data_IF_659465687700
#
_entry.id   IF_659465687700
#
_cell.length_a   1.000
_cell.length_b   1.000
_cell.length_c   1.000
_cell.angle_alpha   90.00
_cell.angle_beta   90.00
_cell.angle_gamma   90.00
#
_symmetry.space_group_name_H-M   'P 1'
#
loop_
_entity.id
_entity.type
_entity.pdbx_description
1 polymer ?
#
# COMPACT_ATOMS: atom_id res chain seq x y z
N UNK A 1 -9.00 1.51 18.46
CA UNK A 1 -10.37 1.21 18.52
C UNK A 1 -10.58 0.02 18.97
N UNK A 2 -11.75 0.50 19.79
CA UNK A 2 -12.51 -0.28 21.10
C UNK A 2 -14.06 -0.97 20.68
N UNK A 3 -14.32 -1.49 20.71
CA UNK A 3 -15.65 -2.11 20.35
C UNK A 3 -16.21 -2.07 19.33
N UNK A 4 -15.41 -1.86 17.71
CA UNK A 4 -15.47 -2.17 16.80
C UNK A 4 -16.71 -2.85 15.95
N UNK A 5 -17.86 -2.58 15.76
CA UNK A 5 -18.63 -3.13 15.02
C UNK A 5 -18.82 -2.81 13.29
N UNK A 6 -18.18 -2.01 12.93
CA UNK A 6 -17.98 -1.51 11.22
C UNK A 6 -17.95 -2.89 10.37
N UNK A 7 -18.57 -2.98 9.54
CA UNK A 7 -18.12 -4.04 8.48
C UNK A 7 -16.73 -3.51 7.58
N UNK A 8 -16.78 -2.24 7.52
CA UNK A 8 -15.05 -1.97 6.75
C UNK A 8 -15.09 -0.48 6.86
N UNK A 9 -13.68 -0.07 7.24
CA UNK A 9 -13.18 1.79 7.67
C UNK A 9 -11.79 1.73 7.07
N UNK A 10 -11.91 2.81 6.13
CA UNK A 10 -11.09 3.19 5.46
C UNK A 10 -10.36 3.94 6.53
N UNK A 11 -9.02 3.54 6.51
CA UNK A 11 -8.29 3.88 7.76
C UNK A 11 -7.42 4.91 6.97
N UNK A 12 -6.38 4.96 6.22
CA UNK A 12 -5.69 6.40 5.65
C UNK A 12 -6.27 6.23 3.74
N UNK A 13 -5.83 7.36 3.01
CA UNK A 13 -5.75 7.51 1.69
C UNK A 13 -4.25 8.18 1.82
N UNK A 14 -3.57 7.51 1.19
CA UNK A 14 -2.00 8.47 1.05
C UNK A 14 -1.69 8.33 -0.67
N UNK A 15 -1.04 9.16 -1.11
CA UNK A 15 -0.25 9.18 -2.22
C UNK A 15 1.10 9.32 -2.47
N UNK A 16 1.53 7.72 -2.95
CA UNK A 16 3.07 7.48 -2.96
C UNK A 16 3.94 7.95 -4.52
N UNK A 17 5.06 8.66 -4.12
CA UNK A 17 5.51 8.76 -5.18
C UNK A 17 6.92 7.37 -4.93
N UNK A 18 7.59 7.75 -6.26
CA UNK A 18 8.82 6.67 -6.15
C UNK A 18 9.47 7.09 -4.73
N UNK A 19 9.72 6.08 -4.01
CA UNK A 19 10.70 5.82 -2.96
C UNK A 19 9.75 5.86 -1.56
N UNK A 20 8.68 6.55 -1.77
CA UNK A 20 7.90 6.53 -0.81
C UNK A 20 7.26 5.10 0.35
N UNK A 21 7.20 5.73 1.27
CA UNK A 21 7.35 4.20 2.76
C UNK A 21 5.37 4.66 3.16
N UNK A 22 5.53 3.23 3.27
CA UNK A 22 4.09 3.02 4.38
C UNK A 22 4.68 2.13 5.27
N UNK A 23 4.62 2.56 6.87
CA UNK A 23 4.63 1.81 7.84
C UNK A 23 3.74 1.78 8.63
N UNK A 24 3.43 0.06 9.15
CA UNK A 24 1.89 -0.18 9.86
C UNK A 24 2.55 -1.04 11.04
N UNK A 25 2.20 -0.46 12.27
CA UNK A 25 2.26 -1.50 13.66
C UNK A 25 0.58 -1.14 14.21
N UNK A 26 0.56 -2.95 13.92
CA UNK A 26 -0.26 -3.52 14.66
C UNK A 26 -0.39 -3.70 15.73
N UNK A 27 -1.25 -3.51 16.83
CA UNK A 27 -1.23 -3.49 18.37
C UNK A 27 -2.43 -3.55 19.01
N UNK A 28 -2.53 -4.90 20.29
CA UNK A 28 -3.35 -5.14 20.83
C UNK A 28 -4.89 -5.64 19.52
N UNK A 29 -4.19 -6.43 18.55
CA UNK A 29 -5.40 -6.70 17.63
C UNK A 29 -5.92 -8.20 18.16
N UNK A 30 -7.80 -7.98 18.66
CA UNK A 30 -8.34 -9.35 19.12
C UNK A 30 -9.81 -9.39 18.51
N UNK A 31 -9.93 -10.38 19.26
CA UNK A 31 -11.61 -10.50 18.28
C UNK A 31 -12.25 -11.24 19.76
N UNK A 32 -13.65 -11.16 19.60
CA UNK A 32 -14.40 -12.18 20.57
C UNK A 32 -14.20 -13.91 20.62
N UNK A 33 -13.59 -14.32 22.04
CA UNK A 33 -13.09 -15.74 21.56
C UNK A 33 -13.78 -16.77 21.13
N UNK A 34 -15.45 -16.75 21.05
CA UNK A 34 -16.44 -17.54 20.64
C UNK A 34 -16.33 -17.34 18.91
N UNK A 35 -15.58 -16.82 18.38
CA UNK A 35 -14.98 -16.48 16.74
C UNK A 35 -13.33 -16.73 16.77
N UNK A 36 -13.14 -16.61 17.31
CA UNK A 36 -11.11 -16.97 17.63
C UNK A 36 -10.98 -18.28 16.65
N UNK A 37 -11.23 -18.84 16.77
CA UNK A 37 -11.24 -20.13 16.31
C UNK A 37 -11.30 -20.71 14.81
N UNK A 38 -12.27 -19.61 14.24
CA UNK A 38 -12.83 -19.51 12.94
C UNK A 38 -12.36 -18.13 12.02
N UNK A 39 -11.66 -17.82 12.62
CA UNK A 39 -10.99 -16.36 12.45
C UNK A 39 -9.42 -17.16 10.89
N UNK A 40 -10.15 -18.12 10.36
CA UNK A 40 -9.26 -18.41 9.33
C UNK A 40 -9.06 -17.80 8.19
N UNK A 41 -8.11 -17.84 7.53
CA UNK A 41 -7.65 -18.13 5.72
C UNK A 41 -8.16 -18.76 4.84
N UNK A 42 -8.07 -20.34 5.50
CA UNK A 42 -8.75 -21.30 4.64
C UNK A 42 -9.62 -20.79 3.39
N UNK A 43 -9.26 -21.57 2.43
CA UNK A 43 -10.41 -21.35 1.05
C UNK A 43 -11.78 -22.25 1.05
N UNK A 44 -11.95 -23.22 2.09
CA UNK A 44 -12.78 -23.16 2.47
C UNK A 44 -13.89 -22.27 3.59
N UNK A 45 -13.21 -20.63 3.87
CA UNK A 45 -14.07 -20.27 4.81
C UNK A 45 -15.29 -19.27 4.34
N UNK A 46 -15.55 -20.31 3.50
CA UNK A 46 -17.26 -20.12 2.85
C UNK A 46 -17.83 -20.33 3.75
N UNK A 47 -17.92 -19.90 4.86
CA UNK A 47 -19.37 -19.56 5.53
C UNK A 47 -19.51 -18.59 7.03
N UNK A 48 -18.31 -18.70 7.44
CA UNK A 48 -18.22 -18.17 8.67
C UNK A 48 -17.83 -16.32 8.69
N UNK A 49 -17.03 -15.97 7.74
CA UNK A 49 -16.77 -14.57 7.18
C UNK A 49 -15.34 -14.35 7.57
N UNK A 50 -14.86 -13.68 7.22
CA UNK A 50 -13.21 -13.30 7.39
C UNK A 50 -13.25 -11.84 7.81
N UNK A 51 -11.62 -11.55 8.63
CA UNK A 51 -11.31 -10.38 9.17
C UNK A 51 -9.80 -9.71 8.40
N UNK A 52 -9.89 -8.61 8.16
CA UNK A 52 -8.59 -8.46 7.46
C UNK A 52 -8.37 -6.73 7.08
N UNK A 53 -7.39 -6.59 6.23
CA UNK A 53 -7.17 -5.29 5.84
C UNK A 53 -6.54 -5.56 4.16
N UNK A 54 -6.83 -4.78 3.66
CA UNK A 54 -6.19 -3.90 2.19
C UNK A 54 -5.83 -3.05 2.01
N UNK A 55 -4.80 -3.24 1.14
CA UNK A 55 -4.43 -1.99 0.72
C UNK A 55 -4.40 -1.88 -0.64
N UNK A 56 -4.86 -0.80 -1.09
CA UNK A 56 -5.44 -0.82 -2.67
C UNK A 56 -4.81 0.35 -3.71
N UNK A 57 -4.38 -0.01 -4.58
CA UNK A 57 -3.80 1.51 -5.80
C UNK A 57 -5.29 1.73 -6.26
N UNK A 58 -5.91 3.28 -6.16
CA UNK A 58 -6.89 3.25 -7.11
C UNK A 58 -8.22 3.37 -5.84
N UNK A 59 -9.13 4.08 -6.36
CA UNK A 59 -10.39 4.30 -6.00
C UNK A 59 -11.10 2.79 -5.31
N UNK A 60 -10.94 2.04 -6.24
CA UNK A 60 -11.83 0.91 -6.65
C UNK A 60 -12.53 0.33 -5.37
N UNK A 61 -11.56 -0.37 -4.39
CA UNK A 61 -12.24 -0.91 -3.56
C UNK A 61 -12.80 -0.26 -2.43
N UNK A 62 -12.25 1.04 -2.23
CA UNK A 62 -12.39 2.20 -1.39
C UNK A 62 -14.27 2.53 -2.05
N UNK A 63 -13.92 2.72 -3.38
CA UNK A 63 -15.48 2.95 -3.92
C UNK A 63 -16.56 2.03 -3.57
N UNK A 64 -16.14 0.70 -4.16
CA UNK A 64 -16.83 -0.52 -4.05
C UNK A 64 -17.54 -0.74 -2.41
N UNK A 65 -16.60 -0.22 -1.43
CA UNK A 65 -17.42 -0.77 0.04
C UNK A 65 -18.33 0.40 0.52
N UNK A 66 -18.37 1.86 -0.32
CA UNK A 66 -19.28 2.38 -0.03
C UNK A 66 -20.30 1.98 -1.11
N UNK A 67 -20.39 1.61 -2.30
CA UNK A 67 -21.19 1.54 -3.37
C UNK A 67 -21.91 -0.32 -2.80
N UNK A 68 -21.52 -0.36 -2.20
CA UNK A 68 -21.98 -2.36 -1.99
C UNK A 68 -22.02 -2.73 -1.13
N UNK A 69 -23.14 -2.49 0.13
CA UNK A 69 -23.14 -2.55 1.26
C UNK A 69 -23.51 -4.04 1.45
N UNK A 70 -23.80 -4.94 0.63
CA UNK A 70 -24.20 -6.25 1.21
C UNK A 70 -23.00 -7.04 0.77
N UNK A 71 -21.96 -6.79 -0.10
CA UNK A 71 -20.26 -7.45 -0.43
C UNK A 71 -19.45 -6.72 -0.03
N UNK A 72 -18.53 -7.87 1.15
CA UNK A 72 -17.27 -7.95 1.71
C UNK A 72 -16.42 -7.78 0.54
N UNK A 73 -15.42 -6.55 0.14
CA UNK A 73 -14.64 -6.22 -0.95
C UNK A 73 -13.18 -7.25 -0.60
N UNK A 74 -12.82 -7.22 0.79
CA UNK A 74 -11.76 -8.42 0.99
C UNK A 74 -12.05 -9.70 0.80
N UNK A 75 -13.02 -10.61 0.36
CA UNK A 75 -13.05 -11.67 -0.39
C UNK A 75 -13.31 -11.88 -1.76
N UNK A 76 -13.10 -10.22 -2.18
CA UNK A 76 -13.35 -9.88 -3.96
C UNK A 76 -11.74 -10.38 -4.16
N UNK A 77 -11.21 -10.88 -4.20
CA UNK A 77 -9.46 -10.98 -5.04
C UNK A 77 -9.22 -11.39 -6.30
N UNK A 78 -10.52 -12.07 -6.35
CA UNK A 78 -10.73 -12.76 -7.82
C UNK A 78 -10.84 -11.19 -8.85
N UNK A 79 -11.37 -10.31 -8.54
CA UNK A 79 -11.46 -8.91 -9.79
C UNK A 79 -10.15 -8.64 -9.89
N UNK A 80 -8.92 -8.92 -9.97
CA UNK A 80 -8.00 -8.91 -10.26
C UNK A 80 -7.56 -6.89 -10.14
N UNK A 81 -7.91 -6.62 -8.40
CA UNK A 81 -7.90 -5.52 -8.61
C UNK A 81 -6.34 -5.27 -8.07
N UNK A 82 -5.59 -3.52 -8.02
CA UNK A 82 -4.17 -3.74 -7.78
C UNK A 82 -3.63 -3.74 -6.02
N UNK A 83 -3.98 -4.73 -5.63
CA UNK A 83 -3.98 -4.63 -4.34
C UNK A 83 -3.27 -5.87 -3.84
N UNK A 84 -3.24 -5.38 -1.88
CA UNK A 84 -2.84 -6.48 -1.16
C UNK A 84 -3.75 -6.62 -0.17
N UNK A 85 -4.09 -7.98 -0.06
CA UNK A 85 -4.88 -8.31 1.08
C UNK A 85 -4.41 -9.07 2.11
N UNK A 86 -4.77 -8.75 3.13
CA UNK A 86 -3.95 -9.03 4.34
C UNK A 86 -5.25 -9.93 5.08
N UNK A 87 -5.53 -11.13 5.44
CA UNK A 87 -6.68 -12.27 6.35
C UNK A 87 -5.48 -12.40 7.43
N UNK A 88 -6.90 -12.32 8.88
CA UNK A 88 -6.26 -12.46 9.64
C UNK A 88 -6.45 -14.35 9.91
N UNK A 89 -5.47 -14.89 10.34
CA UNK A 89 -5.39 -16.33 10.65
C UNK A 89 -4.60 -16.54 11.81
N UNK A 90 -5.56 -16.10 12.60
CA UNK A 90 -5.37 -16.19 14.39
C UNK A 90 -4.84 -17.69 15.00
N UNK A 91 -5.16 -18.47 14.23
CA UNK A 91 -5.16 -20.01 14.66
C UNK A 91 -3.60 -20.36 14.56
N UNK A 92 -3.07 -19.69 13.68
CA UNK A 92 -1.70 -19.95 13.13
C UNK A 92 -1.01 -18.78 13.24
N UNK A 93 -1.73 -17.73 14.32
CA UNK A 93 -0.80 -16.48 14.24
C UNK A 93 0.14 -15.85 13.47
N UNK A 94 -0.94 -15.42 12.15
CA UNK A 94 -0.30 -14.73 11.07
C UNK A 94 -1.32 -14.24 10.51
N UNK A 95 -0.88 -13.21 9.55
CA UNK A 95 -1.82 -12.17 8.37
C UNK A 95 -1.42 -12.94 7.35
N UNK A 96 -2.22 -13.83 6.98
CA UNK A 96 -2.11 -14.26 5.46
C UNK A 96 -1.87 -13.18 4.41
N UNK A 97 -0.98 -13.08 3.68
CA UNK A 97 -1.16 -11.86 2.51
C UNK A 97 -1.46 -12.71 0.87
N UNK A 98 -2.46 -12.03 0.45
CA UNK A 98 -2.79 -12.36 -0.78
C UNK A 98 -2.70 -11.46 -1.78
N UNK A 99 -1.92 -11.07 -3.06
CA UNK A 99 -1.57 -10.16 -3.61
C UNK A 99 -2.27 -10.45 -5.29
N UNK A 100 -2.84 -9.11 -5.72
CA UNK A 100 -3.64 -9.07 -7.01
C UNK A 100 -3.28 -8.16 -7.67
N UNK A 101 -2.65 -7.88 -8.94
CA UNK A 101 -2.17 -7.43 -9.82
C UNK A 101 -1.63 -6.55 -9.81
N UNK A 102 -0.87 -5.52 -9.94
CA UNK A 102 0.18 -4.53 -9.16
C UNK A 102 0.54 -5.17 -8.24
N UNK A 103 -0.06 -5.25 -6.77
CA UNK A 103 0.19 -5.41 -6.08
C UNK A 103 1.12 -6.48 -5.80
N UNK A 104 1.61 -7.55 -6.87
CA UNK A 104 2.44 -8.45 -6.99
C UNK A 104 3.90 -8.22 -6.76
N UNK A 105 4.30 -6.88 -7.49
CA UNK A 105 5.63 -6.16 -7.27
C UNK A 105 6.09 -5.50 -5.63
N UNK A 106 4.70 -5.57 -5.13
CA UNK A 106 5.06 -4.90 -3.63
C UNK A 106 5.83 -6.14 -2.74
N UNK A 107 6.89 -5.45 -2.50
CA UNK A 107 7.63 -6.22 -1.04
C UNK A 107 7.38 -5.64 0.45
N UNK A 108 7.25 -6.63 1.35
CA UNK A 108 6.94 -6.35 2.54
C UNK A 108 8.46 -6.44 2.96
N UNK A 109 8.74 -5.46 4.03
CA UNK A 109 9.65 -5.70 4.22
C UNK A 109 9.21 -5.91 6.25
N UNK A 110 10.12 -6.51 7.21
CA UNK A 110 10.16 -6.50 8.82
C UNK A 110 10.10 -5.34 9.46
N UNK A 111 11.00 -4.28 9.01
CA UNK A 111 10.78 -2.99 9.62
C UNK A 111 11.53 -2.04 8.13
N UNK A 112 11.24 -0.47 8.63
CA UNK A 112 11.29 0.51 8.18
C UNK A 112 12.87 0.53 7.81
N UNK A 113 13.92 -0.18 7.86
CA UNK A 113 15.79 0.18 8.24
C UNK A 113 15.69 -0.55 6.82
N UNK A 114 14.87 -2.35 7.19
CA UNK A 114 15.25 -3.17 5.86
C UNK A 114 14.95 -2.92 4.68
N UNK A 115 13.78 -1.79 4.71
CA UNK A 115 13.21 -1.37 3.77
C UNK A 115 13.66 -0.34 3.07
N UNK A 116 14.17 0.22 3.54
CA UNK A 116 15.22 1.78 3.52
C UNK A 116 17.04 1.21 3.06
N UNK A 117 17.23 -0.18 2.94
CA UNK A 117 18.55 -0.92 2.22
C UNK A 117 18.07 -1.49 1.33
N UNK A 118 16.84 -1.41 0.50
CA UNK A 118 16.83 -2.60 -0.30
C UNK A 118 16.67 -1.43 -1.77
N UNK A 119 16.61 -0.30 -1.30
CA UNK A 119 16.41 0.77 -2.48
C UNK A 119 18.16 1.30 -2.45
N UNK A 120 19.01 0.91 -1.49
CA UNK A 120 20.66 1.09 -1.66
C UNK A 120 21.11 0.31 -2.42
N UNK A 121 20.85 -0.74 -2.84
CA UNK A 121 21.46 -1.90 -3.35
C UNK A 121 21.18 -2.15 -4.93
N UNK A 122 19.52 -1.42 -5.33
CA UNK A 122 19.15 -1.25 -6.73
C UNK A 122 19.84 0.09 -7.44
N UNK A 123 20.83 1.18 -6.34
CA UNK A 123 20.92 2.08 -6.94
C UNK A 123 22.95 1.49 -7.55
N UNK A 124 23.51 0.44 -7.31
CA UNK A 124 24.76 -0.20 -7.02
C UNK A 124 24.73 -1.21 -8.67
N UNK A 125 23.13 -1.08 -9.47
CA UNK A 125 23.36 -1.96 -11.11
C UNK A 125 23.54 -0.97 -11.79
N UNK A 126 23.69 0.20 -11.46
CA UNK A 126 23.64 0.88 -13.12
C UNK A 126 24.98 2.02 -13.17
N UNK A 127 26.32 0.87 -13.52
CA UNK A 127 27.27 1.77 -13.39
C UNK A 127 27.92 0.82 -14.51
N UNK A 128 28.49 1.55 -15.60
CA UNK A 128 30.15 1.05 -16.76
C UNK A 128 29.24 -0.37 -17.93
N UNK A 129 29.14 0.05 -19.13
CA UNK A 129 29.78 1.08 -19.91
C UNK A 129 29.43 1.58 -21.38
N UNK A 130 29.90 2.59 -22.23
CA UNK A 130 30.08 3.12 -23.28
C UNK A 130 30.58 2.08 -24.61
N UNK A 131 30.24 2.41 -26.03
CA UNK A 131 30.06 2.52 -27.10
C UNK A 131 30.22 1.61 -28.06
N UNK A 132 29.59 2.30 -29.29
CA UNK A 132 29.94 1.79 -30.57
C UNK A 132 30.24 0.36 -30.75
N UNK A 133 29.22 0.25 -32.69
CA UNK A 133 29.99 -0.08 -33.92
C UNK A 133 29.56 -1.55 -34.05
N UNK A 134 28.86 -2.07 -34.90
CA UNK A 134 28.66 -3.32 -35.41
C UNK A 134 29.62 -3.17 -36.79
N UNK A 135 30.64 -4.89 -36.33
CA UNK A 135 30.93 -5.44 -37.51
C UNK A 135 31.11 -6.87 -37.54
N UNK A 136 30.75 -7.76 -38.08
CA UNK A 136 30.71 -9.78 -38.30
C UNK A 136 31.47 -9.63 -38.11
N UNK A 137 31.84 -11.01 -37.93
CA UNK A 137 32.66 -12.22 -38.33
C UNK A 137 32.85 -13.93 -37.66
N UNK A 138 32.49 -14.52 -37.99
CA UNK A 138 32.83 -16.14 -37.85
C UNK A 138 32.78 -16.77 -36.77
N UNK A 139 31.86 -17.62 -36.11
CA UNK A 139 31.85 -19.35 -36.20
C UNK A 139 32.64 -19.87 -34.72
N UNK A 140 31.73 -20.27 -33.92
CA UNK A 140 31.93 -21.64 -33.99
C UNK A 140 31.02 -22.05 -32.54
N UNK A 141 29.65 -22.56 -32.46
CA UNK A 141 28.94 -24.28 -32.09
C UNK A 141 28.37 -23.73 -30.91
N UNK A 142 27.46 -23.95 -30.99
CA UNK A 142 25.96 -23.89 -30.06
C UNK A 142 26.12 -24.08 -28.49
N UNK A 143 25.14 -22.93 -28.10
CA UNK A 143 24.12 -23.63 -26.82
C UNK A 143 23.09 -22.77 -26.96
N UNK A 144 22.14 -22.76 -27.32
CA UNK A 144 21.00 -21.79 -27.15
C UNK A 144 20.53 -21.02 -26.62
N UNK A 145 20.61 -20.15 -25.44
CA UNK A 145 19.98 -19.16 -24.94
C UNK A 145 19.40 -17.96 -25.83
N UNK A 146 17.83 -18.43 -25.63
CA UNK A 146 17.17 -17.78 -26.46
C UNK A 146 16.88 -16.34 -26.24
N UNK A 147 16.87 -15.38 -27.48
CA UNK A 147 16.55 -13.95 -26.99
C UNK A 147 15.21 -13.95 -26.03
N UNK A 148 14.50 -14.69 -26.00
CA UNK A 148 13.38 -15.18 -25.47
C UNK A 148 13.24 -15.20 -23.69
N UNK A 149 14.21 -15.38 -23.42
CA UNK A 149 14.76 -15.80 -21.99
C UNK A 149 15.25 -14.38 -21.70
N UNK A 150 16.13 -13.62 -22.24
CA UNK A 150 16.77 -11.90 -22.38
C UNK A 150 15.17 -11.39 -21.75
N UNK A 151 13.91 -11.51 -22.70
CA UNK A 151 12.74 -11.28 -22.41
C UNK A 151 11.93 -11.28 -21.98
N UNK A 152 11.96 -12.37 -21.67
CA UNK A 152 11.01 -13.12 -20.15
C UNK A 152 11.46 -12.60 -18.70
N UNK A 153 13.39 -12.59 -18.75
CA UNK A 153 13.57 -11.74 -17.56
C UNK A 153 13.64 -10.07 -18.03
N UNK A 154 13.01 -9.54 -18.83
CA UNK A 154 12.66 -8.09 -18.74
C UNK A 154 10.95 -7.70 -18.32
N UNK A 155 10.29 -8.84 -18.82
CA UNK A 155 8.77 -8.90 -18.49
C UNK A 155 8.95 -9.47 -17.07
N UNK A 156 9.47 -10.29 -16.45
CA UNK A 156 9.72 -11.15 -15.08
C UNK A 156 10.37 -10.08 -14.29
N UNK A 157 10.17 -9.65 -13.35
CA UNK A 157 11.03 -8.65 -12.63
C UNK A 157 12.21 -9.49 -11.66
N UNK A 158 13.10 -8.94 -11.37
CA UNK A 158 14.13 -8.97 -10.88
C UNK A 158 13.89 -10.37 -9.51
N UNK A 159 14.90 -11.00 -9.62
CA UNK A 159 14.37 -12.10 -8.60
C UNK A 159 15.52 -12.27 -7.50
N UNK A 160 15.49 -11.72 -5.97
CA UNK A 160 15.69 -12.05 -5.17
C UNK A 160 15.68 -13.21 -4.67
N UNK A 161 16.64 -13.80 -4.64
CA UNK A 161 16.12 -15.54 -4.89
C UNK A 161 15.87 -16.02 -2.97
N UNK A 162 14.87 -14.93 -2.96
CA UNK A 162 14.33 -15.78 -1.26
C UNK A 162 13.12 -15.83 -1.84
N UNK A 163 12.39 -17.27 -1.48
CA UNK A 163 11.36 -17.50 -1.66
C UNK A 163 10.00 -16.84 -0.97
N UNK A 164 8.98 -15.89 -1.84
CA UNK A 164 8.65 -14.73 -0.92
C UNK A 164 7.20 -15.15 0.28
N UNK A 165 7.32 -14.83 0.99
CA UNK A 165 6.46 -14.75 2.30
C UNK A 165 5.14 -14.55 2.09
N UNK A 166 4.28 -15.57 1.66
CA UNK A 166 3.12 -15.19 1.86
C UNK A 166 1.93 -14.99 3.09
N UNK A 167 3.19 -14.73 4.17
CA UNK A 167 2.18 -13.98 4.89
C UNK A 167 2.94 -13.16 6.31
N UNK A 168 2.69 -12.34 7.44
CA UNK A 168 3.80 -11.77 7.92
C UNK A 168 2.62 -12.47 9.54
N UNK A 169 3.99 -12.57 10.27
CA UNK A 169 4.03 -13.31 11.85
C UNK A 169 3.56 -12.49 12.99
N UNK A 170 1.98 -13.12 13.58
CA UNK A 170 1.68 -12.12 14.35
C UNK A 170 2.27 -12.75 16.07
N UNK A 171 2.57 -11.79 16.45
CA UNK A 171 3.10 -11.86 17.90
C UNK A 171 2.02 -11.81 18.88
N UNK A 172 1.53 -13.18 19.65
CA UNK A 172 0.54 -13.08 20.37
C UNK A 172 0.85 -13.01 22.04
N UNK A 173 0.50 -12.13 22.75
CA UNK A 173 0.39 -11.73 23.85
C UNK A 173 -1.43 -12.11 24.53
N UNK A 174 -1.48 -13.35 25.24
CA UNK A 174 -2.37 -13.88 25.33
C UNK A 174 -3.06 -14.05 24.72
N UNK A 175 -4.54 -12.82 24.70
CA UNK A 175 -5.74 -12.74 23.55
C UNK A 175 -5.11 -11.89 22.54
N UNK A 176 -4.09 -11.32 22.74
CA UNK A 176 -3.65 -9.87 21.96
C UNK A 176 -2.46 -10.09 20.73
N UNK A 177 -2.65 -9.72 19.41
CA UNK A 177 -1.94 -10.11 18.79
C UNK A 177 -1.71 -8.51 17.69
N UNK A 178 0.08 -8.62 17.73
CA UNK A 178 0.67 -7.33 17.01
C UNK A 178 1.78 -7.80 16.38
N UNK A 179 1.70 -6.86 15.32
CA UNK A 179 2.84 -7.40 14.36
C UNK A 179 2.72 -5.79 13.59
N UNK A 180 3.95 -5.73 13.00
CA UNK A 180 4.81 -4.45 11.98
C UNK A 180 4.99 -5.01 10.78
N UNK A 181 4.87 -4.05 9.84
CA UNK A 181 5.31 -4.61 8.39
C UNK A 181 5.24 -2.91 8.03
N UNK A 182 6.20 -2.86 7.02
CA UNK A 182 6.91 -1.77 6.10
C UNK A 182 6.94 -1.99 4.27
N UNK A 183 6.28 -0.90 3.83
CA UNK A 183 6.59 -1.25 2.16
C UNK A 183 7.20 0.21 2.06
N UNK A 184 7.72 -0.19 1.19
CA UNK A 184 8.38 1.01 0.13
C UNK A 184 8.02 0.79 -1.69
N UNK A 185 7.50 1.87 -2.17
CA UNK A 185 7.06 1.89 -3.28
C UNK A 185 8.64 2.23 -4.65
N UNK A 186 8.67 1.32 -5.32
CA UNK A 186 9.02 1.71 -6.59
C UNK A 186 8.66 2.58 -7.38
N UNK A 187 9.00 3.05 -8.48
CA UNK A 187 8.91 4.37 -9.87
C UNK A 187 7.32 3.54 -10.17
N UNK A 188 7.50 2.46 -10.54
CA UNK A 188 6.30 1.27 -11.52
C UNK A 188 5.17 1.80 -10.39
N UNK A 189 4.97 1.73 -9.08
CA UNK A 189 4.23 1.71 -8.07
C UNK A 189 3.54 2.59 -7.53
N UNK A 190 4.49 3.79 -7.99
CA UNK A 190 3.26 5.39 -7.98
C UNK A 190 2.15 5.30 -7.98
N UNK A 191 1.48 6.01 -6.71
CA UNK A 191 -0.08 6.23 -6.84
C UNK A 191 -0.54 6.87 -5.29
N UNK A 192 -1.80 6.64 -5.72
CA UNK A 192 -2.50 6.91 -4.61
C UNK A 192 -3.24 5.41 -4.30
N UNK A 193 -2.95 5.61 -2.90
CA UNK A 193 -3.28 4.16 -2.31
C UNK A 193 -4.23 4.42 -0.69
N UNK A 194 -5.29 3.03 -1.01
CA UNK A 194 -6.19 2.90 0.62
C UNK A 194 -6.19 1.82 1.50
N UNK A 195 -5.63 2.26 2.59
CA UNK A 195 -5.55 0.85 3.13
C UNK A 195 -6.87 1.20 4.32
N UNK A 196 -7.19 0.02 4.38
CA UNK A 196 -8.65 -0.08 4.37
C UNK A 196 -8.75 -1.51 5.32
N UNK A 197 -9.46 -1.60 6.62
CA UNK A 197 -10.00 -2.57 7.04
C UNK A 197 -11.69 -3.04 7.17
N UNK A 198 -11.23 -4.32 6.89
CA UNK A 198 -12.81 -4.71 6.75
C UNK A 198 -13.24 -6.13 7.69
N UNK A 199 -14.26 -6.35 7.82
CA UNK A 199 -15.28 -7.13 8.98
C UNK A 199 -16.56 -8.03 7.97
N UNK A 200 -15.98 -8.97 7.26
CA UNK A 200 -17.25 -9.85 6.38
C UNK A 200 -17.80 -10.39 7.44
N UNK A 201 -17.57 -11.10 9.04
CA UNK A 201 -18.54 -11.55 9.65
C UNK A 201 -19.83 -10.30 9.42
N UNK A 202 -19.55 -9.17 10.05
CA UNK A 202 -21.13 -7.89 10.28
C UNK A 202 -22.00 -8.01 8.80
N UNK A 203 -20.97 -8.32 7.49
CA UNK A 203 -22.47 -8.93 6.27
C UNK A 203 -23.45 -9.93 6.72
N UNK A 204 -23.13 -10.79 7.12
CA UNK A 204 -24.14 -11.95 7.53
C UNK A 204 -25.40 -11.53 8.76
N UNK A 205 -24.38 -10.71 9.57
CA UNK A 205 -25.37 -10.41 10.92
C UNK A 205 -26.53 -9.64 10.36
N UNK A 206 -27.76 -10.74 11.47
CA UNK A 206 -29.42 -10.08 11.10
C UNK A 206 -29.73 -9.40 12.86
N UNK A 207 -29.20 -8.47 12.96
CA UNK A 207 -29.80 -7.30 13.87
C UNK A 207 -28.11 -6.78 14.77
N UNK A 208 -28.50 -5.88 15.52
CA UNK A 208 -26.97 -4.94 16.21
C UNK A 208 -26.61 -6.27 17.03
N UNK A 209 -27.08 -7.10 18.25
CA UNK A 209 -26.94 -8.14 19.05
C UNK A 209 -25.90 -9.14 18.13
N UNK A 210 -25.59 -9.46 16.97
CA UNK A 210 -25.27 -10.59 16.12
C UNK A 210 -23.73 -10.22 15.23
N UNK A 211 -23.55 -8.65 15.75
CA UNK A 211 -22.01 -8.04 15.27
C UNK A 211 -20.93 -8.41 15.96
N UNK A 212 -20.02 -8.75 15.41
CA UNK A 212 -18.77 -9.18 15.91
C UNK A 212 -17.85 -7.36 15.98
N UNK A 213 -17.62 -6.83 17.14
CA UNK A 213 -16.74 -6.30 17.81
C UNK A 213 -15.38 -6.87 17.68
N UNK A 214 -14.26 -5.91 16.67
CA UNK A 214 -12.89 -5.97 16.99
C UNK A 214 -12.47 -4.89 18.09
N UNK A 215 -11.18 -4.70 18.47
CA UNK A 215 -10.15 -3.96 19.41
C UNK A 215 -9.52 -4.36 18.90
N UNK A 216 -8.25 -2.73 18.32
CA UNK A 216 -7.16 -3.19 17.45
C UNK A 216 -6.63 -1.26 17.89
N UNK A 217 -5.30 -1.36 17.85
CA UNK A 217 -4.86 0.04 17.64
C UNK A 217 -3.44 -0.30 16.82
N UNK A 218 -4.05 0.86 15.93
CA UNK A 218 -2.99 0.75 14.37
C UNK A 218 -2.37 2.38 14.68
N UNK A 219 -0.61 2.30 14.18
CA UNK A 219 0.01 2.90 14.16
C UNK A 219 0.56 2.93 12.37
N UNK A 220 -0.11 4.39 11.88
CA UNK A 220 0.25 4.05 10.00
C UNK A 220 1.59 5.49 10.23
N UNK A 221 2.56 5.27 9.53
CA UNK A 221 3.30 6.57 9.47
C UNK A 221 3.48 6.64 7.64
N UNK A 222 2.79 7.40 7.18
CA UNK A 222 3.36 7.38 5.97
C UNK A 222 3.93 8.59 5.04
N UNK A 223 4.69 8.39 4.60
CA UNK A 223 5.54 9.38 3.89
C UNK A 223 6.55 9.21 2.37
N UNK A 224 6.46 10.85 1.80
CA UNK A 224 7.45 10.42 0.89
C UNK A 224 8.55 11.18 1.02
N UNK A 225 9.67 10.71 0.11
CA UNK A 225 11.17 11.44 0.29
C UNK A 225 11.14 12.59 0.91
N UNK A 226 11.90 12.99 1.87
CA UNK A 226 12.25 14.49 2.17
C UNK A 226 10.20 15.13 2.52
N UNK A 227 8.79 14.17 2.54
CA UNK A 227 8.01 14.93 3.34
C UNK A 227 7.41 14.07 3.35
N UNK A 228 6.29 14.45 4.50
CA UNK A 228 5.46 13.88 5.13
C UNK A 228 3.91 13.90 4.05
N UNK A 229 3.69 14.85 3.15
CA UNK A 229 2.23 14.82 2.45
C UNK A 229 2.05 13.84 1.25
N UNK A 230 1.47 13.53 1.12
CA UNK A 230 0.68 12.52 -0.18
C UNK A 230 1.25 13.18 -1.60
N UNK A 231 1.66 12.64 -2.23
CA UNK A 231 2.30 12.91 -3.60
C UNK A 231 1.63 14.29 -4.38
N UNK A 232 0.24 13.96 -4.07
CA UNK A 232 -0.57 15.20 -4.76
C UNK A 232 -0.28 16.36 -4.34
N UNK A 233 -0.36 16.30 -2.82
CA UNK A 233 -0.26 17.66 -1.66
C UNK A 233 0.94 18.31 -1.71
N UNK A 234 2.51 17.47 -2.04
CA UNK A 234 3.50 18.43 -1.99
C UNK A 234 3.64 19.33 -2.51
N UNK A 235 3.22 19.61 -4.17
CA UNK A 235 3.34 20.94 -5.14
C UNK A 235 2.28 21.68 -4.29
N UNK A 236 1.35 21.68 -3.62
CA UNK A 236 -0.10 22.64 -3.00
C UNK A 236 1.09 23.78 -2.28
N UNK A 237 1.32 23.36 -1.07
CA UNK A 237 2.42 24.85 -0.60
C UNK A 237 2.92 25.82 -1.31
N UNK A 238 4.11 25.14 -2.39
CA UNK A 238 4.43 26.15 -3.67
C UNK A 238 3.45 27.22 -4.14
N UNK A 239 2.36 26.30 -4.75
CA UNK A 239 1.42 26.89 -5.14
C UNK A 239 0.68 28.13 -4.41
N UNK A 240 0.36 28.14 -3.04
CA UNK A 240 0.16 29.16 -1.90
C UNK A 240 1.25 30.48 -2.00
N UNK A 241 2.51 30.44 -2.12
CA UNK A 241 3.35 30.60 -1.83
C UNK A 241 3.36 31.56 -3.41
N UNK A 242 3.20 30.84 -4.09
CA UNK A 242 3.22 32.04 -5.63
C UNK A 242 2.14 32.50 -5.37
N UNK A 243 1.00 32.25 -5.51
CA UNK A 243 -0.51 32.82 -5.07
C UNK A 243 -0.39 33.84 -4.05
N UNK A 244 0.13 33.57 -3.10
CA UNK A 244 0.47 34.69 -1.88
C UNK A 244 1.41 36.26 -2.32
N UNK A 245 2.15 35.41 -2.91
CA UNK A 245 2.97 36.61 -3.81
C UNK A 245 2.79 37.38 -4.48
N UNK A 246 1.94 37.00 -5.55
CA UNK A 246 0.81 37.38 -6.54
C UNK A 246 0.53 38.63 -6.14
N UNK A 247 -0.67 38.30 -4.91
CA UNK A 247 -1.65 39.27 -4.09
C UNK A 247 -0.91 40.17 -3.72
N UNK A 248 -0.07 40.14 -2.81
CA UNK A 248 1.10 41.11 -2.63
C UNK A 248 1.60 42.13 -3.19
N UNK A 249 2.06 41.65 -4.77
CA UNK A 249 2.17 42.56 -5.73
C UNK A 249 1.57 43.43 -6.63
N UNK A 250 0.03 43.03 -6.36
CA UNK A 250 -0.89 42.96 -6.89
C UNK A 250 -1.26 44.58 -5.67
N UNK A 251 -1.18 44.10 -4.74
CA UNK A 251 -1.85 45.09 -3.61
C UNK A 251 -0.73 46.56 -3.84
N UNK A 252 0.66 46.10 -3.82
CA UNK A 252 1.78 46.98 -3.88
C UNK A 252 1.44 47.82 -5.02
N UNK A 253 1.24 47.45 -6.24
CA UNK A 253 1.01 48.10 -7.31
C UNK A 253 -0.53 48.97 -7.02
N UNK A 254 -1.21 48.24 -6.90
CA UNK A 254 -2.69 48.91 -6.59
C UNK A 254 -2.29 50.08 -5.78
N UNK A 255 -2.15 50.44 -4.35
CA UNK A 255 -1.35 51.07 -3.35
C UNK A 255 -0.54 52.52 -3.87
N UNK A 256 0.15 51.56 -5.26
CA UNK A 256 1.42 52.87 -5.57
C UNK A 256 0.31 53.59 -6.84
N UNK A 257 -0.34 53.07 -6.99
CA UNK A 257 -1.47 53.79 -8.02
C UNK A 257 -2.06 54.64 -7.58
N UNK A 258 -2.71 54.12 -6.70
CA UNK A 258 -3.56 55.57 -5.57
C UNK A 258 -2.68 56.57 -4.74
N UNK A 259 -1.98 56.25 -5.16
CA UNK A 259 -0.70 56.89 -4.15
C UNK A 259 -0.40 58.29 -5.45
N UNK A 260 -0.52 57.76 -6.68
CA UNK A 260 -0.04 58.50 -7.72
C UNK A 260 -1.12 59.45 -8.12
N UNK A 261 -2.14 58.59 -8.24
CA UNK A 261 -3.50 59.30 -8.63
C UNK A 261 -4.12 60.65 -7.55
N UNK A 262 -3.21 61.10 -6.53
CA UNK A 262 -3.73 61.59 -5.79
C UNK A 262 -3.03 62.77 -5.83
N UNK A 263 -1.40 62.62 -6.34
CA UNK A 263 -0.56 63.58 -6.26
C UNK A 263 -0.63 64.70 -7.35
N UNK A 264 -1.64 63.92 -8.35
CA UNK A 264 -2.31 64.98 -9.49
C UNK A 264 -3.75 65.62 -8.86
#
# INVERSE_FOLDING_TARGET
MAGDARRNIVLTSFGYAEGGTFDLVLVNFTVPESILDKVDSRENADKSGVIGFSLSRGDSIAAGVGSNPHVCQLQQTDQGFDALFFFADLPQNRLRVFRSGAGKQIHLCSSHDECAKDASQDRSSMSEDTTATTTLNARNRRDGEGWLDKFKRIFSGGDSGKPYEDFVPLVKKDLLYSTNISIRFPYALRGKYHFIYHNCFNYRAHGYSDRVAVDFTIWIVERNIGSFLSAGDIPKPQLFLYVSLAFVLSAALWCRLLCLSRSE
#
